data_IF_442109751821
#
_entry.id   IF_442109751821
#
_cell.length_a   1.000
_cell.length_b   1.000
_cell.length_c   1.000
_cell.angle_alpha   90.00
_cell.angle_beta   90.00
_cell.angle_gamma   90.00
#
_symmetry.space_group_name_H-M   'P 1'
#
loop_
_entity.id
_entity.type
_entity.pdbx_description
1 polymer ?
#
# COMPACT_ATOMS: atom_id res chain seq x y z
N UNK A 1 15.67 -18.87 -10.73
CA UNK A 1 15.26 -19.86 -9.54
C UNK A 1 14.29 -19.28 -8.78
N UNK A 2 13.34 -19.98 -8.12
CA UNK A 2 12.29 -19.47 -6.87
C UNK A 2 13.26 -18.96 -5.70
N UNK A 3 12.91 -18.39 -5.15
CA UNK A 3 14.09 -18.17 -3.80
C UNK A 3 13.47 -17.87 -2.90
N UNK A 4 11.80 -17.13 -2.80
CA UNK A 4 11.30 -17.26 -1.18
C UNK A 4 10.75 -18.43 -0.11
N UNK A 5 11.64 -19.27 -0.42
CA UNK A 5 11.50 -20.78 0.31
C UNK A 5 12.56 -21.13 1.30
N UNK A 6 13.30 -19.76 1.93
CA UNK A 6 14.15 -19.86 2.83
C UNK A 6 13.93 -19.65 4.29
N UNK A 7 14.84 -20.01 4.82
CA UNK A 7 14.38 -19.99 6.71
C UNK A 7 13.70 -18.91 6.88
N UNK A 8 13.64 -17.54 6.76
CA UNK A 8 13.13 -16.01 6.97
C UNK A 8 11.53 -16.27 6.65
N UNK A 9 11.42 -16.77 5.55
CA UNK A 9 9.89 -17.10 4.98
C UNK A 9 9.41 -18.06 5.45
N UNK A 10 9.62 -19.18 5.72
CA UNK A 10 9.12 -20.47 6.12
C UNK A 10 8.55 -20.44 7.99
N UNK A 11 10.00 -19.75 8.25
CA UNK A 11 9.89 -18.87 9.93
C UNK A 11 8.28 -18.15 9.71
N UNK A 12 8.12 -17.27 8.95
CA UNK A 12 7.32 -15.87 8.84
C UNK A 12 6.09 -16.66 8.72
N UNK A 13 5.82 -18.02 7.23
CA UNK A 13 4.57 -18.31 7.40
C UNK A 13 4.41 -19.37 8.57
N UNK A 14 5.24 -20.45 9.20
CA UNK A 14 5.14 -21.03 10.03
C UNK A 14 4.26 -20.24 11.83
N UNK A 15 4.87 -19.19 11.88
CA UNK A 15 4.46 -17.88 12.76
C UNK A 15 2.93 -17.96 12.55
N UNK A 16 2.40 -17.14 11.44
CA UNK A 16 0.99 -16.93 11.16
C UNK A 16 0.40 -18.76 11.03
N UNK A 17 0.85 -19.60 10.86
CA UNK A 17 0.11 -20.74 11.00
C UNK A 17 -0.26 -21.30 12.20
N UNK A 18 0.66 -20.73 13.50
CA UNK A 18 0.85 -20.79 15.28
C UNK A 18 -0.52 -20.36 15.28
N UNK A 19 -0.60 -18.70 15.00
CA UNK A 19 -1.60 -18.03 15.07
C UNK A 19 -3.01 -18.52 14.55
N UNK A 20 -2.76 -18.89 13.80
CA UNK A 20 -4.03 -19.83 13.70
C UNK A 20 -4.30 -20.42 13.36
N UNK A 21 -3.63 -21.54 14.89
CA UNK A 21 -4.13 -23.22 15.37
C UNK A 21 -4.68 -22.08 16.55
N UNK A 22 -4.11 -21.12 16.78
CA UNK A 22 -4.59 -20.36 18.51
C UNK A 22 -5.97 -19.40 17.91
N UNK A 23 -6.64 -19.27 16.86
CA UNK A 23 -7.51 -18.63 16.71
C UNK A 23 -7.08 -16.70 16.58
N UNK A 24 -5.93 -16.60 16.66
CA UNK A 24 -5.00 -15.15 16.68
C UNK A 24 -4.86 -14.73 15.45
N UNK A 25 -4.72 -15.28 14.30
CA UNK A 25 -5.10 -15.20 13.00
C UNK A 25 -5.74 -15.54 12.04
N UNK A 26 -6.74 -14.99 11.28
CA UNK A 26 -8.04 -15.73 10.52
C UNK A 26 -7.27 -15.02 9.30
N UNK A 27 -7.47 -16.42 8.11
CA UNK A 27 -7.00 -16.04 6.79
C UNK A 27 -8.81 -15.97 5.95
N UNK A 28 -8.67 -14.82 5.73
CA UNK A 28 -9.75 -14.44 5.32
C UNK A 28 -9.58 -13.97 3.21
N UNK A 29 -9.98 -14.92 2.69
CA UNK A 29 -9.60 -14.95 1.32
C UNK A 29 -10.37 -14.38 0.16
N UNK A 30 -11.16 -14.31 0.23
CA UNK A 30 -12.55 -13.38 -0.76
C UNK A 30 -11.63 -11.72 -0.80
N UNK A 31 -12.02 -10.98 -1.78
CA UNK A 31 -11.50 -9.73 -2.13
C UNK A 31 -11.85 -9.33 -1.38
N UNK A 32 -11.06 -8.22 -0.46
CA UNK A 32 -11.30 -7.25 -0.05
C UNK A 32 -11.96 -7.57 2.35
N UNK A 33 -12.25 -8.88 1.74
CA UNK A 33 -12.90 -9.35 3.30
C UNK A 33 -12.43 -9.08 4.19
N UNK A 34 -10.21 -9.18 4.56
CA UNK A 34 -9.56 -8.81 5.89
C UNK A 34 -10.02 -7.29 5.99
N UNK A 35 -10.32 -6.38 4.80
CA UNK A 35 -9.81 -4.82 5.12
C UNK A 35 -11.51 -4.27 5.79
N UNK A 36 -12.72 -5.28 5.45
CA UNK A 36 -14.22 -5.29 5.42
C UNK A 36 -13.96 -5.48 7.33
N UNK A 37 -13.58 -7.08 7.54
CA UNK A 37 -13.24 -7.19 8.57
C UNK A 37 -12.91 -6.10 9.82
N UNK A 38 -12.08 -5.46 9.48
CA UNK A 38 -11.04 -4.57 10.62
C UNK A 38 -12.65 -3.46 10.41
N UNK A 39 -12.43 -2.84 9.62
CA UNK A 39 -13.58 -1.64 9.79
C UNK A 39 -14.85 -1.45 10.22
N UNK A 40 -15.52 -2.71 10.30
CA UNK A 40 -16.82 -3.38 10.87
C UNK A 40 -16.26 -3.81 11.96
N UNK A 41 -15.12 -3.75 12.89
CA UNK A 41 -14.60 -3.76 14.11
C UNK A 41 -14.46 -5.42 14.61
N UNK A 42 -14.66 -6.28 14.04
CA UNK A 42 -14.24 -7.86 13.58
C UNK A 42 -12.92 -7.82 13.95
N UNK A 43 -11.84 -7.35 13.27
CA UNK A 43 -10.12 -7.22 13.19
C UNK A 43 -9.93 -6.35 14.21
N UNK A 44 -8.68 -6.41 14.90
CA UNK A 44 -8.35 -5.65 15.70
C UNK A 44 -7.22 -4.86 14.65
N UNK A 45 -6.32 -5.91 14.21
CA UNK A 45 -5.35 -5.15 13.43
C UNK A 45 -4.93 -6.66 11.74
N UNK A 46 -4.69 -5.46 11.24
CA UNK A 46 -4.63 -5.93 9.51
C UNK A 46 -3.33 -5.72 8.55
N UNK A 47 -3.35 -6.28 7.72
CA UNK A 47 -2.30 -5.80 6.86
C UNK A 47 -3.17 -5.90 5.12
N UNK A 48 -3.14 -4.65 4.66
CA UNK A 48 -4.06 -4.33 3.59
C UNK A 48 -3.00 -3.54 2.81
N UNK A 49 -3.74 -3.37 1.16
CA UNK A 49 -3.57 -2.30 0.49
C UNK A 49 -3.43 -1.06 1.35
N UNK A 50 -2.50 -0.12 1.23
CA UNK A 50 -2.76 1.58 1.57
C UNK A 50 -3.82 2.18 1.09
N UNK A 51 -4.24 1.92 -0.14
CA UNK A 51 -5.20 2.60 -1.01
C UNK A 51 -7.16 2.29 -0.24
N UNK A 52 -6.63 0.47 0.44
CA UNK A 52 -7.85 0.43 1.23
C UNK A 52 -8.04 2.14 2.49
N UNK A 53 -7.54 2.61 2.94
CA UNK A 53 -7.44 3.87 3.91
C UNK A 53 -8.64 4.65 3.60
N UNK A 54 -9.14 4.75 2.72
CA UNK A 54 -10.69 5.34 2.17
C UNK A 54 -11.84 5.62 2.87
N UNK A 55 -11.79 3.64 2.40
CA UNK A 55 -12.78 2.52 2.45
C UNK A 55 -12.78 2.83 4.33
N UNK A 56 -11.67 2.65 4.90
CA UNK A 56 -11.34 1.92 6.42
C UNK A 56 -11.99 3.50 6.98
N UNK A 57 -11.50 4.85 6.16
CA UNK A 57 -11.52 6.38 7.05
C UNK A 57 -12.91 6.95 7.09
N UNK A 58 -14.34 6.33 5.30
CA UNK A 58 -15.78 5.83 5.29
C UNK A 58 -16.39 5.35 6.65
N UNK A 59 -15.89 4.22 6.82
CA UNK A 59 -16.53 3.00 7.50
C UNK A 59 -16.40 2.89 8.84
N UNK A 60 -15.18 3.21 9.24
CA UNK A 60 -14.61 2.60 10.76
C UNK A 60 -15.74 3.44 11.36
N UNK A 61 -16.41 2.71 12.53
CA UNK A 61 -16.72 3.70 13.55
C UNK A 61 -15.85 3.62 14.79
N UNK A 62 -14.72 3.46 15.03
CA UNK A 62 -13.61 3.47 16.10
C UNK A 62 -12.44 4.28 15.59
N UNK A 63 -11.56 5.02 16.39
CA UNK A 63 -10.03 5.45 16.35
C UNK A 63 -9.23 4.31 15.99
N UNK A 64 -8.72 4.43 14.73
CA UNK A 64 -7.89 3.71 14.19
C UNK A 64 -6.50 4.00 13.96
N UNK A 65 -5.64 3.29 13.59
CA UNK A 65 -4.13 3.97 13.16
C UNK A 65 -3.85 3.15 12.27
N UNK A 66 -2.67 4.08 11.83
CA UNK A 66 -1.88 3.21 10.75
C UNK A 66 -0.37 3.01 10.84
N UNK A 67 0.62 2.07 10.76
CA UNK A 67 1.22 1.74 11.19
C UNK A 67 2.61 1.27 9.90
N UNK A 68 3.40 0.92 9.96
CA UNK A 68 4.59 0.67 9.01
C UNK A 68 4.11 -0.86 8.96
N UNK A 69 4.31 -1.82 8.16
CA UNK A 69 4.77 -3.33 8.12
C UNK A 69 5.44 -4.02 9.12
N UNK A 70 5.00 -4.55 9.83
CA UNK A 70 5.93 -5.64 11.10
C UNK A 70 6.75 -6.03 10.48
N UNK A 71 8.14 -6.36 11.24
CA UNK A 71 9.21 -7.19 10.31
C UNK A 71 9.61 -8.15 11.15
N UNK A 72 10.73 -9.13 10.68
CA UNK A 72 11.30 -10.57 11.03
C UNK A 72 11.75 -9.51 11.81
N UNK A 73 12.14 -9.87 14.10
CA UNK A 73 13.06 -9.39 14.52
C UNK A 73 14.13 -9.74 14.26
N UNK A 74 14.56 -11.05 13.99
CA UNK A 74 15.67 -11.53 13.44
C UNK A 74 16.42 -11.60 12.16
N UNK A 75 15.40 -10.90 11.28
CA UNK A 75 16.53 -10.60 9.88
C UNK A 75 17.16 -9.23 10.43
N UNK A 76 18.24 -9.78 10.52
CA UNK A 76 19.38 -9.08 10.14
C UNK A 76 18.84 -7.40 9.75
N UNK A 77 19.22 -7.61 8.61
CA UNK A 77 18.76 -6.41 7.66
C UNK A 77 17.36 -5.79 7.57
N UNK A 78 16.12 -5.85 8.09
CA UNK A 78 15.03 -5.37 8.61
C UNK A 78 14.74 -4.19 9.61
N UNK A 79 14.11 -3.22 9.26
CA UNK A 79 13.45 -3.15 8.06
C UNK A 79 13.95 -2.48 7.21
N UNK A 80 14.02 -3.00 5.76
CA UNK A 80 14.65 -2.65 4.76
C UNK A 80 13.80 -1.46 3.95
N UNK A 81 13.08 -1.97 3.21
CA UNK A 81 12.08 -1.25 2.10
C UNK A 81 10.86 -1.84 1.77
N UNK A 82 9.78 -1.60 1.81
CA UNK A 82 8.54 -1.72 1.26
C UNK A 82 8.54 -2.11 -0.88
N UNK A 83 7.80 -2.45 -1.52
CA UNK A 83 7.78 -2.35 -2.85
C UNK A 83 6.19 -2.12 -3.22
N UNK A 84 6.14 -1.54 -4.26
CA UNK A 84 4.61 -0.88 -4.85
C UNK A 84 3.94 -2.02 -5.26
N UNK A 85 2.59 -1.83 -5.21
CA UNK A 85 1.66 -2.22 -5.90
C UNK A 85 0.76 -1.47 -6.82
N UNK A 86 -0.49 -1.83 -7.34
CA UNK A 86 -0.94 -0.70 -8.29
C UNK A 86 -0.87 -0.64 -9.87
N UNK A 87 -0.03 0.31 -10.37
CA UNK A 87 -0.37 0.35 -11.67
C UNK A 87 0.46 1.16 -12.23
N UNK A 88 1.20 1.40 -13.33
CA UNK A 88 1.94 2.62 -13.98
C UNK A 88 1.19 3.16 -15.18
N UNK A 89 1.39 3.95 -15.90
CA UNK A 89 1.44 4.87 -17.33
C UNK A 89 2.52 4.16 -18.13
N UNK A 90 2.16 3.54 -19.10
CA UNK A 90 3.08 3.48 -20.67
C UNK A 90 2.42 4.19 -21.71
N UNK A 91 3.53 4.49 -22.32
CA UNK A 91 3.19 5.15 -23.71
C UNK A 91 4.04 4.17 -24.65
N UNK A 92 2.68 4.02 -25.69
CA UNK A 92 2.73 3.32 -26.68
C UNK A 92 3.45 3.76 -28.22
N UNK A 93 4.12 2.89 -28.46
CA UNK A 93 4.91 3.41 -29.73
C UNK A 93 3.88 3.66 -31.03
N UNK A 94 4.72 3.94 -32.17
CA UNK A 94 4.02 4.41 -33.10
C UNK A 94 2.94 5.75 -33.73
N UNK A 95 3.37 6.90 -32.35
CA UNK A 95 2.61 8.08 -32.31
C UNK A 95 3.17 9.01 -33.02
N UNK A 96 3.20 10.11 -32.92
CA UNK A 96 3.28 11.59 -33.73
C UNK A 96 4.27 12.56 -32.77
N UNK A 97 4.99 13.34 -33.52
CA UNK A 97 5.99 14.39 -31.87
C UNK A 97 5.27 14.72 -31.15
N UNK A 98 4.06 15.48 -31.78
CA UNK A 98 3.31 16.25 -30.95
C UNK A 98 2.12 15.45 -30.23
N UNK A 99 1.78 14.41 -30.32
CA UNK A 99 1.45 13.74 -29.25
C UNK A 99 2.38 13.05 -27.97
N UNK A 100 3.57 12.85 -28.51
CA UNK A 100 4.64 12.57 -27.59
C UNK A 100 4.72 14.00 -26.61
N UNK A 101 4.69 15.21 -26.92
CA UNK A 101 4.72 16.24 -26.24
C UNK A 101 3.82 16.61 -25.42
N UNK A 102 2.22 16.03 -26.02
CA UNK A 102 1.36 16.08 -24.96
C UNK A 102 1.09 15.48 -23.92
N UNK A 103 1.47 13.77 -23.98
CA UNK A 103 2.15 13.01 -22.99
C UNK A 103 3.11 13.12 -22.52
N UNK A 104 4.08 13.91 -22.97
CA UNK A 104 4.86 14.59 -21.57
C UNK A 104 4.73 15.60 -20.61
N UNK A 105 3.63 16.58 -21.01
CA UNK A 105 3.18 17.69 -20.46
C UNK A 105 1.81 16.84 -19.64
N UNK A 106 1.27 15.68 -19.38
CA UNK A 106 0.80 15.09 -19.08
C UNK A 106 0.90 14.45 -17.89
N UNK A 107 1.78 13.64 -18.23
CA UNK A 107 3.24 13.16 -17.40
C UNK A 107 3.52 13.73 -16.08
N UNK A 108 4.35 15.09 -16.65
CA UNK A 108 4.72 16.22 -15.79
C UNK A 108 3.31 17.09 -15.21
N UNK A 109 2.19 17.03 -15.46
CA UNK A 109 0.93 17.91 -15.02
C UNK A 109 0.85 16.90 -13.67
N UNK A 110 0.87 15.78 -13.74
CA UNK A 110 0.10 14.15 -12.79
C UNK A 110 1.16 14.42 -11.41
N UNK A 111 2.56 14.81 -11.97
CA UNK A 111 3.81 14.54 -11.31
C UNK A 111 4.14 16.32 -10.00
N UNK A 112 3.34 17.01 -11.42
CA UNK A 112 3.56 18.16 -9.75
C UNK A 112 2.74 18.35 -8.30
N UNK A 113 3.51 19.04 -7.43
CA UNK A 113 3.36 18.48 -5.98
C UNK A 113 2.26 18.53 -5.60
N UNK A 114 1.00 19.36 -6.29
CA UNK A 114 0.18 19.87 -5.75
C UNK A 114 -1.16 18.70 -6.14
N UNK A 115 -0.75 18.18 -7.76
CA UNK A 115 -1.95 17.06 -7.76
C UNK A 115 -1.37 15.64 -7.76
N UNK A 116 0.12 15.44 -7.80
CA UNK A 116 0.15 14.13 -6.86
C UNK A 116 -0.34 14.37 -4.95
N UNK A 117 -0.19 15.51 -4.34
CA UNK A 117 -0.99 15.30 -2.75
C UNK A 117 -2.44 15.30 -2.78
N UNK A 118 -2.67 15.94 -3.96
CA UNK A 118 -4.54 15.65 -4.71
C UNK A 118 -5.02 14.24 -4.40
N UNK A 119 -4.02 13.78 -5.54
CA UNK A 119 -4.23 12.00 -5.86
C UNK A 119 -3.64 11.26 -4.83
N UNK A 120 -3.22 11.57 -3.65
CA UNK A 120 -2.78 10.57 -2.71
C UNK A 120 -3.55 11.16 -1.76
N UNK A 121 -4.15 12.59 -1.11
CA UNK A 121 -5.07 12.90 -0.09
C UNK A 121 -6.60 11.86 -0.54
N UNK A 122 -7.21 11.94 -1.48
CA UNK A 122 -8.32 11.65 -2.42
C UNK A 122 -8.59 10.10 -2.06
N UNK A 123 -7.23 9.84 -2.36
CA UNK A 123 -7.52 8.09 -3.16
C UNK A 123 -6.81 6.66 -1.92
N UNK A 124 -5.61 7.52 -1.12
CA UNK A 124 -4.83 6.38 -0.62
C UNK A 124 -4.02 5.90 -0.72
N UNK A 125 -3.66 5.77 -2.23
CA UNK A 125 -2.38 5.95 -2.70
C UNK A 125 -1.34 6.42 -2.47
N UNK A 126 -0.22 5.98 -2.61
CA UNK A 126 1.09 6.79 -1.80
C UNK A 126 1.53 8.19 -2.66
N UNK A 127 1.70 9.16 -2.69
CA UNK A 127 2.43 10.10 -2.95
C UNK A 127 3.78 9.58 -4.24
N UNK A 128 3.58 10.12 -5.53
CA UNK A 128 4.72 9.33 -6.30
C UNK A 128 5.96 10.30 -6.28
N UNK A 129 5.70 11.51 -6.02
CA UNK A 129 6.77 12.35 -5.48
C UNK A 129 7.76 12.95 -3.74
N UNK A 130 8.68 13.13 -3.52
CA UNK A 130 8.79 13.65 -2.11
C UNK A 130 8.17 14.84 -1.85
N UNK A 131 8.75 15.71 -2.69
CA UNK A 131 7.50 16.98 -2.67
C UNK A 131 5.83 17.15 -2.55
N UNK A 132 5.76 16.26 -2.77
CA UNK A 132 4.02 15.73 -2.67
C UNK A 132 4.00 14.90 -1.31
N UNK A 133 4.79 14.69 -0.75
CA UNK A 133 4.51 13.82 0.32
C UNK A 133 4.79 15.18 1.32
N UNK A 134 5.99 16.14 1.68
CA UNK A 134 5.77 16.51 2.26
C UNK A 134 4.96 17.91 2.51
N UNK A 135 4.23 17.99 1.13
CA UNK A 135 3.37 18.86 0.78
C UNK A 135 1.84 18.80 1.93
N UNK A 136 1.64 16.90 1.85
CA UNK A 136 0.37 16.54 2.25
C UNK A 136 0.97 17.18 3.90
N UNK A 137 1.89 16.33 4.45
CA UNK A 137 2.34 16.35 5.88
C UNK A 137 2.18 17.95 5.97
N UNK A 138 2.31 18.61 5.18
CA UNK A 138 1.98 19.98 6.28
C UNK A 138 0.82 20.49 5.81
N UNK A 139 0.10 20.22 5.42
CA UNK A 139 -1.66 20.46 5.38
C UNK A 139 -2.72 19.49 5.94
N UNK A 140 -2.15 18.60 6.50
CA UNK A 140 -2.77 17.73 7.55
C UNK A 140 -3.31 16.20 6.75
#
# INVERSE_FOLDING_TARGET
>A
VLEFNKPEQVKHIAMLEEMNKKGDFSYVGRKDESTEKFYNGDCAMTTASSGSLANIREYAKFNYGVGMMPYDADAKDAPQNAIIGGASLWVMQGKDKETYTGVAKFLDFLAKPENAAEWHQKTGYLPITKAAYDLTREQG
#
